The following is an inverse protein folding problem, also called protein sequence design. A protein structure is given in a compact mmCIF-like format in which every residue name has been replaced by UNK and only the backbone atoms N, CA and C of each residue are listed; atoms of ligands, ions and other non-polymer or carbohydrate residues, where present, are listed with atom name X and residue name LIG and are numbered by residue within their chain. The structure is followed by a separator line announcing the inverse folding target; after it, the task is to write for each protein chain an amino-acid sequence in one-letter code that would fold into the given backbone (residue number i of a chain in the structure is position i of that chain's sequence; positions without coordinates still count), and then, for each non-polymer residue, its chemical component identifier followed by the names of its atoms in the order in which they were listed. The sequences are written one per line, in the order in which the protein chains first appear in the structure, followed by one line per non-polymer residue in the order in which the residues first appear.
data_IF_277356923823
#
_entry.id   IF_277356923823
#
_cell.length_a   1.000
_cell.length_b   1.000
_cell.length_c   1.000
_cell.angle_alpha   90.00
_cell.angle_beta   90.00
_cell.angle_gamma   90.00
#
_symmetry.space_group_name_H-M   'P 1'
#
loop_
_entity.id
_entity.type
_entity.pdbx_description
1 polymer ?
#
# COMPACT_ATOMS: atom_id res chain seq x y z
N UNK A 1 5.75 -11.27 -0.68
CA UNK A 1 4.70 -11.95 -1.79
C UNK A 1 5.15 -13.11 -1.91
N UNK A 2 6.22 -13.91 -1.96
CA UNK A 2 6.15 -15.42 -2.22
C UNK A 2 5.17 -16.15 -1.17
N UNK A 3 5.21 -15.98 0.06
CA UNK A 3 4.21 -16.52 0.70
C UNK A 3 2.80 -16.61 1.11
N UNK A 4 2.43 -14.83 0.62
CA UNK A 4 0.91 -14.96 -0.36
C UNK A 4 0.41 -15.55 -1.97
N UNK A 5 1.65 -15.59 -2.42
CA UNK A 5 1.59 -16.21 -3.86
C UNK A 5 1.30 -18.25 -3.51
N UNK A 6 2.33 -18.74 -2.51
CA UNK A 6 2.06 -20.00 -1.98
C UNK A 6 0.98 -20.29 -1.75
N UNK A 7 0.33 -19.24 -0.30
CA UNK A 7 -1.16 -19.69 -0.03
C UNK A 7 -2.49 -19.48 -0.57
N UNK A 8 -2.17 -18.24 -1.69
CA UNK A 8 -3.07 -18.16 -2.57
C UNK A 8 -3.14 -20.03 -3.50
N UNK A 9 -1.87 -20.25 -4.17
CA UNK A 9 -2.27 -21.25 -4.57
C UNK A 9 -2.25 -22.78 -4.12
N UNK A 10 -1.95 -22.95 -2.54
CA UNK A 10 -2.52 -23.43 -1.47
C UNK A 10 -3.77 -23.85 -1.77
N UNK A 11 -4.21 -22.71 -1.04
CA UNK A 11 -5.87 -22.35 -0.97
C UNK A 11 -6.56 -22.09 -1.81
N UNK A 12 -6.35 -22.54 -3.38
CA UNK A 12 -7.17 -21.82 -4.32
C UNK A 12 -7.49 -20.67 -4.23
N UNK A 13 -7.43 -19.56 -3.49
CA UNK A 13 -7.81 -18.04 -3.62
C UNK A 13 -7.21 -17.58 -4.59
N UNK A 14 -7.93 -16.71 -5.45
CA UNK A 14 -7.04 -15.72 -5.95
C UNK A 14 -6.62 -14.67 -5.55
N UNK A 15 -5.02 -14.98 -6.17
CA UNK A 15 -4.33 -13.50 -5.84
C UNK A 15 -4.32 -12.27 -5.13
N UNK A 16 -5.33 -11.42 -6.35
CA UNK A 16 -5.75 -10.39 -5.87
C UNK A 16 -6.84 -10.11 -4.55
N UNK A 17 -7.44 -11.13 -4.31
CA UNK A 17 -8.26 -11.10 -3.09
C UNK A 17 -7.61 -10.80 -1.98
N UNK A 18 -6.07 -11.75 -2.08
CA UNK A 18 -5.30 -11.38 -0.86
C UNK A 18 -4.22 -10.50 -0.98
N UNK A 19 -3.84 -9.98 -2.23
CA UNK A 19 -3.34 -8.60 -2.23
C UNK A 19 -4.48 -7.33 -1.47
N UNK A 20 -5.58 -7.66 -1.79
CA UNK A 20 -6.59 -6.39 -0.94
C UNK A 20 -6.53 -6.60 0.27
N UNK A 21 -6.40 -7.79 0.89
CA UNK A 21 -6.30 -7.75 2.46
C UNK A 21 -4.87 -7.24 2.89
N UNK A 22 -3.69 -7.84 1.79
CA UNK A 22 -2.72 -7.73 2.70
C UNK A 22 -1.81 -5.78 2.64
N UNK A 23 -2.82 -5.26 1.12
CA UNK A 23 -2.92 -3.78 1.08
C UNK A 23 -3.65 -3.19 2.54
N UNK A 24 -4.30 -3.72 2.96
CA UNK A 24 -4.39 -3.27 4.04
C UNK A 24 -3.78 -3.15 5.34
N UNK A 25 -3.24 -4.30 5.51
CA UNK A 25 -2.34 -4.75 6.42
C UNK A 25 -1.00 -4.40 6.59
N UNK A 26 -0.63 -3.98 5.24
CA UNK A 26 0.24 -3.28 4.73
C UNK A 26 0.56 -1.68 4.96
N UNK A 27 -0.53 -1.24 4.55
CA UNK A 27 -0.61 0.03 5.35
C UNK A 27 -0.94 0.79 6.42
N UNK A 28 -1.36 -0.41 7.27
CA UNK A 28 -1.80 0.04 8.79
C UNK A 28 -0.26 -0.07 9.29
N UNK A 29 0.63 -1.52 8.58
CA UNK A 29 1.92 -1.65 9.87
C UNK A 29 3.24 -0.55 9.09
N UNK A 30 2.63 0.40 7.91
CA UNK A 30 3.83 1.45 7.98
C UNK A 30 3.45 2.75 8.51
N UNK A 31 2.04 2.78 8.96
CA UNK A 31 1.62 3.83 9.52
C UNK A 31 2.27 3.94 11.01
N UNK A 32 2.12 2.13 12.01
CA UNK A 32 2.87 2.26 12.96
C UNK A 32 4.33 2.30 12.72
N UNK A 33 4.72 1.55 11.99
CA UNK A 33 6.06 1.45 11.62
C UNK A 33 7.04 2.60 11.70
N UNK A 34 6.77 3.67 11.00
CA UNK A 34 7.09 5.31 10.85
C UNK A 34 7.68 6.00 13.04
N UNK A 35 6.84 5.15 13.74
CA UNK A 35 7.27 5.36 15.37
C UNK A 35 8.78 5.05 15.34
N UNK A 36 8.87 3.94 14.86
CA UNK A 36 10.19 3.39 14.81
C UNK A 36 11.63 4.25 14.45
N UNK A 37 10.92 4.89 13.28
CA UNK A 37 12.00 5.92 12.79
C UNK A 37 12.04 7.59 14.07
N UNK A 38 11.35 7.61 14.45
CA UNK A 38 11.08 8.50 15.49
C UNK A 38 11.86 8.07 16.99
N UNK A 39 11.87 7.47 17.36
CA UNK A 39 12.55 6.20 18.52
C UNK A 39 14.08 6.31 18.22
N UNK A 40 14.38 5.72 16.90
CA UNK A 40 15.55 5.61 16.56
C UNK A 40 16.24 6.81 15.97
N UNK A 41 15.43 8.16 16.41
CA UNK A 41 15.95 9.67 15.58
C UNK A 41 15.97 9.39 14.30
N UNK A 42 16.11 8.75 13.67
CA UNK A 42 16.35 8.87 12.20
C UNK A 42 15.51 8.85 10.74
N UNK A 43 15.64 9.40 10.42
CA UNK A 43 14.32 9.00 8.79
C UNK A 43 13.91 11.05 8.74
N UNK A 44 14.46 11.68 9.15
CA UNK A 44 14.25 12.88 9.53
C UNK A 44 14.29 13.86 8.30
N UNK A 45 13.33 15.00 7.98
CA UNK A 45 13.72 16.06 6.75
C UNK A 45 14.53 16.88 7.27
N UNK A 46 14.60 18.23 6.45
CA UNK A 46 15.60 19.20 6.54
C UNK A 46 15.37 19.95 7.95
N UNK A 47 16.44 21.11 8.75
CA UNK A 47 16.16 21.77 9.47
C UNK A 47 14.87 22.90 9.53
N UNK A 48 14.12 23.44 9.83
CA UNK A 48 12.93 23.95 9.82
C UNK A 48 12.27 24.40 10.79
N UNK A 49 11.31 25.87 10.97
CA UNK A 49 11.26 26.79 11.54
C UNK A 49 9.69 26.25 11.77
N UNK A 50 9.44 25.48 11.08
CA UNK A 50 7.73 25.25 11.23
C UNK A 50 6.89 25.22 12.01
N UNK A 51 5.86 25.03 12.00
CA UNK A 51 4.81 24.73 13.49
C UNK A 51 5.17 23.41 14.00
N UNK A 52 5.03 22.20 12.72
CA UNK A 52 5.18 21.09 13.19
C UNK A 52 6.75 20.64 13.06
N UNK A 53 7.57 21.13 14.23
CA UNK A 53 8.59 20.65 14.24
C UNK A 53 9.18 19.44 14.99
N UNK A 54 10.57 18.91 15.02
CA UNK A 54 10.43 17.98 15.84
C UNK A 54 12.27 18.09 16.65
N UNK A 55 12.23 18.14 17.52
CA UNK A 55 14.05 18.85 18.18
C UNK A 55 14.72 17.77 18.33
N UNK A 56 15.63 17.63 17.97
CA UNK A 56 16.91 16.98 18.26
C UNK A 56 18.09 17.33 19.06
N UNK A 57 18.35 16.55 19.99
CA UNK A 57 19.70 17.02 20.62
C UNK A 57 20.88 16.47 20.33
N UNK A 58 21.87 17.19 20.21
CA UNK A 58 23.25 16.34 19.70
C UNK A 58 24.11 15.83 20.92
N UNK A 59 25.47 15.68 20.64
CA UNK A 59 26.16 15.29 21.66
C UNK A 59 26.60 16.47 22.69
N UNK A 60 26.41 17.23 21.96
CA UNK A 60 26.69 18.85 22.82
C UNK A 60 25.64 19.36 23.63
N UNK A 61 24.89 19.01 23.97
CA UNK A 61 23.29 19.79 24.35
C UNK A 61 22.59 20.26 23.84
N UNK A 62 22.81 20.91 22.32
CA UNK A 62 22.50 21.85 20.71
C UNK A 62 20.91 20.60 20.77
N UNK A 63 19.88 21.58 20.53
CA UNK A 63 18.94 21.22 20.17
C UNK A 63 18.58 22.09 18.66
N UNK A 64 18.32 20.72 17.90
CA UNK A 64 18.31 21.78 16.41
C UNK A 64 17.10 20.80 16.05
N UNK A 65 15.96 21.92 14.93
CA UNK A 65 14.40 21.21 14.77
C UNK A 65 14.73 20.85 13.02
N UNK A 66 13.94 20.02 13.33
CA UNK A 66 13.48 19.01 11.78
C UNK A 66 12.10 18.95 11.39
N UNK A 67 12.13 18.68 10.19
CA UNK A 67 10.85 18.08 9.87
C UNK A 67 10.52 16.50 10.29
N UNK A 68 9.15 16.54 11.17
CA UNK A 68 9.39 14.86 11.40
C UNK A 68 8.28 14.05 9.92
N UNK A 69 9.20 13.83 8.85
CA UNK A 69 9.10 13.18 8.27
C UNK A 69 7.96 11.88 8.38
N UNK A 70 8.71 11.25 9.53
CA UNK A 70 7.72 9.97 10.19
C UNK A 70 6.43 10.18 10.53
N UNK A 71 6.31 11.23 11.21
CA UNK A 71 4.27 11.96 11.28
C UNK A 71 3.96 12.09 10.45
N UNK A 72 4.42 12.95 9.56
CA UNK A 72 3.64 13.05 7.74
C UNK A 72 3.61 11.80 7.10
N UNK A 73 4.28 10.60 7.48
CA UNK A 73 3.98 9.34 6.48
C UNK A 73 3.08 8.71 7.46
N UNK A 74 3.03 8.47 8.72
CA UNK A 74 1.95 7.93 9.75
C UNK A 74 0.97 8.41 9.21
N UNK A 75 0.53 9.80 9.21
CA UNK A 75 -0.80 10.46 8.98
C UNK A 75 -1.03 10.40 7.85
N UNK A 76 -0.33 10.38 7.20
CA UNK A 76 -0.56 10.06 5.30
C UNK A 76 -1.58 8.37 5.32
N UNK A 77 -0.51 7.40 5.52
CA UNK A 77 -1.16 5.70 5.92
C UNK A 77 -1.95 6.16 6.64
N UNK A 78 -2.48 6.91 7.77
CA UNK A 78 -3.93 6.19 8.73
C UNK A 78 -4.82 6.94 7.59
N UNK A 79 -4.83 7.85 7.03
CA UNK A 79 -5.65 8.59 6.40
C UNK A 79 -6.01 7.52 5.29
N UNK A 80 -5.12 7.23 4.31
CA UNK A 80 -4.82 5.92 3.24
C UNK A 80 -6.12 4.32 4.04
N UNK A 81 -5.45 4.50 4.78
CA UNK A 81 -5.87 3.11 5.79
C UNK A 81 -7.62 3.33 5.78
N UNK A 82 -7.57 4.41 6.68
CA UNK A 82 -9.47 4.82 7.27
C UNK A 82 -9.84 4.30 5.38
N UNK A 83 -9.43 5.51 4.34
CA UNK A 83 -10.21 5.56 3.13
C UNK A 83 -10.25 4.32 2.42
N UNK A 84 -9.47 3.32 2.41
CA UNK A 84 -9.05 1.93 1.70
C UNK A 84 -10.30 1.35 2.34
N UNK A 85 -10.35 1.09 3.64
CA UNK A 85 -11.37 0.67 4.49
C UNK A 85 -12.52 0.89 4.62
N UNK A 86 -13.08 2.29 4.18
CA UNK A 86 -14.06 2.38 3.96
C UNK A 86 -14.54 2.09 2.65
N UNK A 87 -13.97 2.31 1.72
CA UNK A 87 -14.35 2.22 0.31
C UNK A 87 -14.01 0.46 -0.14
N UNK A 88 -13.51 -0.71 0.82
CA UNK A 88 -13.85 -2.18 0.06
C UNK A 88 -14.36 -2.04 0.63
N UNK A 89 -15.93 -1.94 0.99
CA UNK A 89 -17.18 -2.46 1.46
C UNK A 89 -17.86 -2.17 -0.18
N UNK A 90 -17.20 -1.01 -0.83
CA UNK A 90 -17.67 -1.08 -2.27
C UNK A 90 -16.96 -1.29 -3.73
N UNK A 91 -16.14 -1.72 -3.88
CA UNK A 91 -14.78 -2.48 -4.43
C UNK A 91 -16.00 -3.37 -5.82
N UNK A 92 -15.28 -2.92 -6.89
CA UNK A 92 -16.47 -3.69 -7.75
C UNK A 92 -15.32 -4.88 -8.40
N UNK A 93 -13.87 -4.90 -8.12
CA UNK A 93 -13.61 -6.36 -8.49
C UNK A 93 -12.26 -6.41 -7.62
N UNK A 94 -12.14 -7.92 -7.70
CA UNK A 94 -11.00 -8.32 -6.70
C UNK A 94 -9.07 -7.80 -6.79
N UNK A 95 -8.73 -7.26 -6.32
CA UNK A 95 -7.69 -6.63 -6.54
C UNK A 95 -7.54 -4.89 -6.60
N UNK A 96 -8.77 -4.11 -6.53
CA UNK A 96 -8.92 -2.81 -6.57
C UNK A 96 -8.43 -2.18 -5.40
N UNK A 97 -8.77 -2.53 -4.34
CA UNK A 97 -7.75 -1.86 -2.97
C UNK A 97 -6.66 -2.03 -2.73
N UNK A 98 -6.20 -2.90 -3.47
CA UNK A 98 -4.39 -3.27 -3.29
C UNK A 98 -3.75 -2.24 -4.42
N UNK A 99 -4.43 -1.76 -5.63
CA UNK A 99 -4.01 -0.85 -7.14
C UNK A 99 -4.56 0.59 -5.68
N UNK A 100 -5.86 1.18 -5.19
CA UNK A 100 -5.53 2.15 -4.71
C UNK A 100 -4.71 2.22 -3.38
N UNK A 101 -4.43 1.43 -2.63
CA UNK A 101 -3.33 1.29 -1.67
C UNK A 101 -2.02 1.69 -2.46
N UNK A 102 -1.64 0.88 -3.45
CA UNK A 102 -0.18 1.13 -4.40
C UNK A 102 -0.27 2.83 -4.62
N UNK A 103 -1.22 3.24 -5.28
CA UNK A 103 -1.63 4.65 -5.67
C UNK A 103 -1.57 5.46 -4.67
N UNK A 104 -2.07 5.23 -3.35
CA UNK A 104 -2.16 6.59 -2.51
C UNK A 104 -0.49 6.53 -1.74
N UNK A 105 0.36 5.16 -1.34
CA UNK A 105 1.19 5.27 -1.06
C UNK A 105 2.35 5.60 -1.88
N UNK A 106 2.41 5.09 -3.24
CA UNK A 106 2.73 6.22 -4.42
C UNK A 106 2.62 7.77 -4.46
N UNK A 107 1.95 8.34 -4.46
CA UNK A 107 1.80 9.53 -4.36
C UNK A 107 2.19 10.02 -2.93
N UNK A 108 1.61 9.68 -1.62
CA UNK A 108 2.48 10.21 -0.23
C UNK A 108 4.03 10.07 -0.35
N UNK A 109 4.66 9.09 -0.75
CA UNK A 109 6.44 8.56 -1.36
C UNK A 109 6.83 9.77 -1.91
N UNK A 110 5.71 10.18 -3.32
CA UNK A 110 6.69 10.83 -3.99
C UNK A 110 7.01 12.54 -3.38
N UNK A 111 6.14 12.71 -2.62
CA UNK A 111 6.09 14.63 -2.28
C UNK A 111 7.18 14.35 -0.87
N UNK A 112 6.66 13.64 0.13
CA UNK A 112 7.57 13.51 1.47
C UNK A 112 8.81 12.91 1.18
N UNK A 113 9.26 12.33 0.41
CA UNK A 113 10.67 12.06 0.17
C UNK A 113 11.56 13.32 -1.03
N UNK A 114 10.79 14.57 -1.45
CA UNK A 114 11.16 15.64 -1.33
C UNK A 114 11.61 16.78 -0.12
N UNK A 115 10.96 15.67 0.92
CA UNK A 115 11.49 16.41 2.01
C UNK A 115 12.43 15.95 2.86
N UNK A 116 12.59 14.95 2.87
CA UNK A 116 14.10 13.95 3.34
C UNK A 116 15.37 14.65 2.89
N UNK A 117 16.39 14.26 3.81
CA UNK A 117 17.60 14.91 3.51
C UNK A 117 18.74 13.49 3.54
N UNK A 118 18.17 12.38 3.65
CA UNK A 118 18.71 10.68 3.75
C UNK A 118 18.23 10.17 2.53
N UNK A 119 17.65 11.05 1.43
CA UNK A 119 17.72 9.90 0.29
C UNK A 119 18.82 10.03 -0.85
N UNK A 120 18.54 8.42 -1.63
CA UNK A 120 19.37 7.65 -2.66
C UNK A 120 19.11 8.64 -3.64
N UNK A 121 19.99 8.71 -4.56
CA UNK A 121 20.43 9.50 -5.74
C UNK A 121 20.13 8.49 -6.48
N UNK A 122 19.89 8.65 -8.14
CA UNK A 122 20.14 7.51 -9.19
C UNK A 122 21.57 8.08 -9.54
N UNK A 123 22.59 7.28 -9.42
CA UNK A 123 23.59 8.24 -9.79
C UNK A 123 24.03 9.79 -9.62
N UNK A 124 24.42 10.47 -10.93
CA UNK A 124 24.78 11.65 -10.52
C UNK A 124 23.79 12.84 -11.09
N UNK A 125 22.35 12.01 -11.28
CA UNK A 125 21.36 12.83 -12.29
C UNK A 125 20.76 13.50 -10.99
N UNK A 126 20.45 13.72 -9.76
CA UNK A 126 19.77 14.58 -8.73
C UNK A 126 18.25 13.90 -8.81
N UNK A 127 18.39 12.80 -9.18
CA UNK A 127 16.85 12.07 -9.14
C UNK A 127 16.80 10.96 -7.84
N UNK A 128 16.03 11.35 -7.03
CA UNK A 128 15.33 10.44 -6.17
C UNK A 128 15.15 9.11 -6.43
N UNK A 129 15.60 7.74 -6.35
CA UNK A 129 15.57 6.43 -6.59
C UNK A 129 13.78 6.03 -6.53
N UNK A 130 13.95 6.33 -4.48
CA UNK A 130 12.35 5.98 -4.09
C UNK A 130 11.37 6.86 -4.46
N UNK A 131 11.55 7.97 -5.40
CA UNK A 131 10.13 8.68 -5.82
C UNK A 131 10.45 8.73 -7.34
N UNK A 132 10.92 8.40 -7.75
CA UNK A 132 10.81 7.91 -9.21
C UNK A 132 9.87 6.45 -9.29
N UNK A 133 10.53 5.76 -8.36
CA UNK A 133 9.30 4.06 -8.23
C UNK A 133 8.77 4.68 -7.80
N UNK A 134 8.05 5.82 -6.71
CA UNK A 134 6.78 5.96 -6.22
C UNK A 134 5.81 6.78 -6.71
N UNK A 135 6.38 7.65 -8.08
CA UNK A 135 5.78 8.11 -8.94
C UNK A 135 4.99 6.77 -10.63
N UNK A 136 6.40 6.62 -10.74
CA UNK A 136 6.28 4.98 -11.43
C UNK A 136 5.57 4.05 -11.20
N UNK A 137 5.42 3.86 -9.62
CA UNK A 137 4.28 2.72 -9.32
C UNK A 137 2.92 3.55 -8.68
N UNK A 138 2.50 4.54 -8.65
CA UNK A 138 1.53 5.35 -8.85
C UNK A 138 0.80 5.26 -10.02
N UNK A 139 1.48 5.89 -11.11
CA UNK A 139 0.70 5.83 -12.67
C UNK A 139 0.75 4.83 -13.30
N UNK A 140 1.32 3.17 -13.16
CA UNK A 140 1.01 2.13 -13.12
C UNK A 140 -0.67 1.70 -12.60
N UNK A 141 -0.90 1.94 -11.53
CA UNK A 141 -1.44 1.61 -10.72
C UNK A 141 -2.81 2.44 -10.73
N UNK A 142 -2.87 3.78 -11.19
CA UNK A 142 -3.80 4.49 -11.82
C UNK A 142 -4.07 4.16 -12.96
N UNK A 143 -3.03 3.95 -13.87
CA UNK A 143 -3.73 3.16 -15.34
C UNK A 143 -4.12 2.02 -15.20
N UNK A 144 -3.47 1.37 -14.77
CA UNK A 144 -4.41 -0.05 -14.27
C UNK A 144 -6.07 -0.42 -14.47
N UNK A 145 -5.95 0.88 -12.88
CA UNK A 145 -7.08 1.36 -12.47
C UNK A 145 -8.48 2.00 -13.12
N UNK A 146 -7.79 2.99 -14.15
CA UNK A 146 -8.57 3.51 -14.89
C UNK A 146 -9.35 2.40 -16.53
N UNK A 147 -7.79 1.84 -16.77
CA UNK A 147 -8.08 0.32 -17.80
C UNK A 147 -9.54 -0.41 -17.39
N UNK A 148 -9.04 -0.88 -16.43
CA UNK A 148 -10.25 -1.72 -15.70
C UNK A 148 -11.58 -0.91 -15.44
N UNK A 149 -11.56 -0.28 -14.73
CA UNK A 149 -12.94 0.65 -14.72
C UNK A 149 -13.56 1.54 -15.89
N UNK A 150 -12.92 1.70 -16.86
CA UNK A 150 -13.30 2.24 -18.27
C UNK A 150 -13.51 1.34 -18.93
N UNK A 151 -12.84 -0.10 -19.50
CA UNK A 151 -12.52 -1.04 -20.54
C UNK A 151 -13.74 -2.23 -19.94
N UNK A 152 -13.44 -2.98 -18.71
CA UNK A 152 -13.67 -3.82 -18.22
C UNK A 152 -15.06 -3.59 -18.08
N UNK A 153 -15.54 -2.73 -17.06
CA UNK A 153 -16.91 -2.04 -16.32
C UNK A 153 -17.10 -3.12 -15.31
N UNK A 154 -16.29 -3.71 -14.11
CA UNK A 154 -16.42 -4.83 -13.68
C UNK A 154 -18.00 -4.87 -12.92
N UNK A 155 -18.44 -5.66 -12.67
CA UNK A 155 -19.98 -5.64 -11.83
C UNK A 155 -19.45 -6.63 -10.52
N UNK A 156 -20.55 -6.01 -9.34
CA UNK A 156 -19.52 -6.66 -7.89
C UNK A 156 -20.02 -7.95 -7.79
N UNK A 157 -20.60 -8.59 -8.60
CA UNK A 157 -20.87 -9.59 -8.39
C UNK A 157 -19.76 -10.77 -8.85
N UNK A 158 -19.15 -10.12 -9.73
CA UNK A 158 -18.11 -11.29 -9.67
C UNK A 158 -16.83 -11.31 -8.89
N UNK A 159 -16.96 -10.40 -7.81
CA UNK A 159 -16.08 -10.57 -6.60
C UNK A 159 -16.24 -11.97 -5.98
N UNK A 160 -15.17 -12.80 -5.97
CA UNK A 160 -14.89 -13.85 -5.14
C UNK A 160 -16.05 -14.39 -4.03
N UNK A 161 -15.61 -13.09 -3.37
CA UNK A 161 -16.73 -13.45 -1.67
C UNK A 161 -18.19 -13.63 -2.34
N UNK A 162 -18.41 -12.98 -3.35
CA UNK A 162 -20.06 -13.10 -3.91
C UNK A 162 -20.16 -14.49 -5.19
N UNK A 163 -19.21 -14.93 -5.23
CA UNK A 163 -19.62 -16.07 -6.08
C UNK A 163 -19.52 -17.32 -5.08
N UNK A 164 -20.95 -18.23 -5.62
CA UNK A 164 -21.52 -19.08 -5.05
C UNK A 164 -20.66 -20.30 -4.76
N UNK A 165 -20.56 -21.08 -3.59
CA UNK A 165 -19.76 -21.99 -4.23
C UNK A 165 -20.56 -22.92 -4.97
N UNK A 166 -19.42 -23.68 -5.44
CA UNK A 166 -19.49 -24.31 -7.15
C UNK A 166 -20.44 -25.72 -6.18
N UNK A 167 -21.81 -25.83 -6.56
CA UNK A 167 -21.99 -26.99 -6.18
C UNK A 167 -21.57 -28.38 -6.39
N UNK A 168 -21.14 -29.33 -5.28
CA UNK A 168 -20.59 -30.25 -5.36
C UNK A 168 -21.28 -31.24 -6.92
N UNK A 169 -20.33 -31.67 -7.79
CA UNK A 169 -20.81 -32.63 -8.82
C UNK A 169 -21.37 -33.50 -8.42
N UNK A 170 -22.61 -33.57 -8.80
CA UNK A 170 -23.10 -34.77 -7.93
C UNK A 170 -22.62 -36.21 -8.60
N UNK A 171 -22.17 -36.90 -7.85
CA UNK A 171 -21.30 -38.10 -7.92
C UNK A 171 -22.22 -39.36 -8.75
N UNK A 172 -22.07 -39.43 -10.35
CA UNK A 172 -22.92 -39.67 -11.35
C UNK A 172 -22.52 -40.99 -10.65
N UNK A 173 -23.69 -41.29 -10.01
CA UNK A 173 -24.07 -42.81 -9.72
C UNK A 173 -24.26 -43.67 -10.80
N UNK A 174 -22.67 -44.27 -11.63
CA UNK A 174 -22.86 -45.65 -12.33
C UNK A 174 -23.47 -46.90 -11.35
N UNK A 175 -24.70 -46.89 -11.34
CA UNK A 175 -25.36 -48.10 -10.94
C UNK A 175 -25.02 -49.35 -12.25
N UNK A 176 -23.89 -50.42 -12.37
CA UNK A 176 -23.83 -51.22 -12.57
C UNK A 176 -24.76 -51.69 -12.32
N UNK A 177 -25.78 -52.36 -12.80
CA UNK A 177 -26.87 -53.40 -12.89
C UNK A 177 -25.82 -54.42 -13.36
N UNK A 178 -25.56 -55.69 -13.48
CA UNK A 178 -24.68 -57.20 -13.57
C UNK A 178 -24.28 -58.27 -12.72
#
# INVERSE_FOLDING_TARGET
VITLLVVAKVKKIPAPVLLDLAGMGVIIGQCIGRWGNFMNREAHGAVTEAFLKMGLQDAAGVVTYYHPTFLYESVWNLIGFIGLHLFSKKRKFDGEVFLLYVAWYGLGRAWIEGLRTDSLYLFSTGIRVSQLVAIVSFLAAAGILAWVLLKKKPAPDALYVNRKPAEPEAADGKDTDD
#
